data_IF_332566502875
#
_entry.id   IF_332566502875
#
_cell.length_a   1.000
_cell.length_b   1.000
_cell.length_c   1.000
_cell.angle_alpha   90.00
_cell.angle_beta   90.00
_cell.angle_gamma   90.00
#
_symmetry.space_group_name_H-M   'P 1'
#
loop_
_entity.id
_entity.type
_entity.pdbx_description
1 polymer ?
#
# COMPACT_ATOMS: atom_id res chain seq x y z
N UNK A 1 9.75 -15.03 19.01
CA UNK A 1 10.95 -14.61 18.08
C UNK A 1 9.73 -13.41 17.80
N UNK A 2 10.09 -12.38 17.16
CA UNK A 2 9.59 -11.22 16.35
C UNK A 2 10.43 -10.83 15.48
N UNK A 3 9.58 -11.22 13.91
CA UNK A 3 10.46 -10.89 12.83
C UNK A 3 10.99 -9.28 12.80
N UNK A 4 12.34 -9.28 12.65
CA UNK A 4 13.02 -7.61 12.41
C UNK A 4 13.02 -7.08 10.91
N UNK A 5 11.34 -6.52 10.40
CA UNK A 5 11.48 -6.19 9.44
C UNK A 5 11.36 -4.48 9.48
N UNK A 6 12.25 -3.36 9.22
CA UNK A 6 12.24 -2.25 8.68
C UNK A 6 10.84 -1.64 8.04
N UNK A 7 10.90 -0.15 8.38
CA UNK A 7 9.79 0.46 7.84
C UNK A 7 9.98 0.61 6.15
N UNK A 8 11.31 0.75 5.85
CA UNK A 8 11.42 0.67 4.32
C UNK A 8 11.60 -0.40 3.79
N UNK A 9 11.71 -1.77 4.35
CA UNK A 9 11.43 -3.24 4.13
C UNK A 9 10.35 -3.01 3.76
N UNK A 10 9.56 -3.20 4.57
CA UNK A 10 8.00 -3.30 4.27
C UNK A 10 7.63 -2.14 3.26
N UNK A 11 7.75 -1.14 2.66
CA UNK A 11 7.38 -0.35 2.04
C UNK A 11 8.16 -0.71 0.36
N UNK A 12 9.36 -1.29 0.52
CA UNK A 12 10.15 -1.88 -0.79
C UNK A 12 9.54 -3.41 -1.12
N UNK A 13 8.93 -4.41 -0.39
CA UNK A 13 7.70 -5.59 -0.18
C UNK A 13 6.85 -5.04 -1.32
N UNK A 14 5.99 -4.19 -0.55
CA UNK A 14 4.94 -3.74 -1.37
C UNK A 14 4.71 -2.77 -2.38
N UNK A 15 6.01 -1.93 -2.58
CA UNK A 15 6.66 -1.81 -4.43
C UNK A 15 6.24 -3.15 -5.22
N UNK A 16 7.04 -3.61 -4.73
CA UNK A 16 7.51 -5.34 -5.62
C UNK A 16 6.15 -5.77 -5.46
N UNK A 17 5.14 -6.34 -4.97
CA UNK A 17 4.35 -6.44 -5.28
C UNK A 17 3.71 -5.79 -6.07
N UNK A 18 2.79 -4.52 -6.04
CA UNK A 18 2.24 -3.36 -6.73
C UNK A 18 2.78 -3.53 -8.50
N UNK A 19 4.02 -3.41 -8.68
CA UNK A 19 5.06 -3.33 -9.97
C UNK A 19 4.40 -4.70 -10.67
N UNK A 20 4.59 -5.85 -9.65
CA UNK A 20 4.84 -7.01 -9.72
C UNK A 20 3.24 -7.80 -10.82
N UNK A 21 2.37 -7.02 -10.15
CA UNK A 21 0.68 -7.33 -10.56
C UNK A 21 0.02 -6.54 -11.18
N UNK A 22 0.78 -4.98 -11.60
CA UNK A 22 0.39 -4.34 -12.22
C UNK A 22 0.93 -4.70 -13.84
N UNK A 23 2.47 -4.88 -13.76
CA UNK A 23 3.01 -5.29 -15.36
C UNK A 23 2.39 -6.73 -15.51
N UNK A 24 1.51 -7.51 -15.28
CA UNK A 24 0.80 -8.61 -15.51
C UNK A 24 -0.68 -8.11 -15.80
N UNK A 25 -1.69 -7.39 -15.59
CA UNK A 25 -2.77 -7.00 -15.18
C UNK A 25 -3.43 -8.27 -14.35
N UNK A 26 -2.71 -8.06 -12.89
CA UNK A 26 -3.48 -9.10 -12.19
C UNK A 26 -4.30 -8.27 -11.26
N UNK A 27 -5.83 -8.37 -11.16
CA UNK A 27 -6.11 -7.76 -10.08
C UNK A 27 -5.82 -7.82 -8.46
N UNK A 28 -5.23 -6.82 -7.74
CA UNK A 28 -4.69 -6.74 -6.83
C UNK A 28 -5.46 -6.07 -5.69
N UNK A 29 -5.69 -6.62 -4.57
CA UNK A 29 -6.01 -6.21 -3.50
C UNK A 29 -5.09 -6.32 -2.15
N UNK A 30 -5.06 -4.76 -1.29
CA UNK A 30 -4.45 -4.49 -0.79
C UNK A 30 -5.41 -4.93 0.88
N UNK A 31 -5.14 -5.65 1.85
CA UNK A 31 -5.45 -5.81 3.26
C UNK A 31 -4.95 -5.61 4.54
N UNK A 32 -5.47 -4.88 5.64
CA UNK A 32 -4.61 -4.50 6.50
C UNK A 32 -4.83 -5.91 7.77
N UNK A 33 -4.15 -7.10 7.47
CA UNK A 33 -4.57 -8.05 8.08
C UNK A 33 -3.81 -7.83 9.57
N UNK A 34 -3.33 -7.06 10.30
CA UNK A 34 -2.86 -7.25 11.39
C UNK A 34 -1.65 -6.03 11.54
N UNK A 35 -1.11 -6.15 12.93
CA UNK A 35 -0.31 -5.22 13.28
C UNK A 35 -0.58 -4.79 15.06
N UNK A 36 -0.62 -5.05 15.88
CA UNK A 36 -0.68 -5.47 17.21
C UNK A 36 -0.02 -4.27 17.89
N UNK A 37 0.79 -3.27 17.15
CA UNK A 37 1.66 -2.34 17.86
C UNK A 37 0.88 -0.77 17.21
N UNK A 38 0.84 0.01 17.77
CA UNK A 38 0.54 1.28 17.60
C UNK A 38 1.43 2.08 16.51
N UNK A 39 2.44 1.47 16.43
CA UNK A 39 3.73 2.39 15.05
C UNK A 39 3.20 1.24 13.91
N UNK A 40 2.34 0.02 14.11
CA UNK A 40 2.44 -0.23 13.12
C UNK A 40 1.33 0.26 11.87
N UNK A 41 0.26 1.39 12.49
CA UNK A 41 -0.65 2.06 11.69
C UNK A 41 0.22 2.37 10.75
N UNK A 42 1.34 3.56 11.18
CA UNK A 42 2.10 4.60 10.88
C UNK A 42 2.82 3.96 9.71
N UNK A 43 3.40 2.54 9.80
CA UNK A 43 4.04 1.92 8.66
C UNK A 43 3.55 1.69 7.44
N UNK A 44 1.98 1.14 8.05
CA UNK A 44 0.98 0.97 6.71
C UNK A 44 0.25 2.13 6.05
N UNK A 45 0.27 3.24 6.75
CA UNK A 45 -0.16 4.68 6.29
C UNK A 45 0.76 5.25 5.46
N UNK A 46 2.18 5.44 5.86
CA UNK A 46 3.34 5.36 5.00
C UNK A 46 3.97 4.47 3.67
N UNK A 47 3.37 3.52 3.78
CA UNK A 47 3.09 2.61 2.84
C UNK A 47 2.32 2.85 1.73
N UNK A 48 1.27 2.87 1.85
CA UNK A 48 -0.52 3.32 0.82
C UNK A 48 0.36 5.15 0.45
N UNK A 49 0.83 5.71 0.98
CA UNK A 49 1.32 7.34 0.83
C UNK A 49 2.25 7.01 -0.57
N UNK A 50 3.26 6.21 -0.01
CA UNK A 50 4.58 6.17 -0.78
C UNK A 50 4.17 5.00 -2.48
N UNK A 51 3.46 4.17 -2.21
CA UNK A 51 2.63 3.69 -3.41
C UNK A 51 1.50 4.82 -4.33
N UNK A 52 1.28 5.44 -4.00
CA UNK A 52 0.69 6.39 -4.57
C UNK A 52 1.72 8.15 -4.92
N UNK A 53 2.39 8.07 -4.67
CA UNK A 53 3.61 9.03 -4.72
C UNK A 53 4.24 8.33 -6.03
N UNK A 54 3.81 6.76 -5.92
CA UNK A 54 5.00 6.25 -7.10
C UNK A 54 4.08 6.01 -8.03
N UNK A 55 2.45 6.34 -8.08
CA UNK A 55 1.50 5.96 -9.10
C UNK A 55 1.22 4.70 -9.10
N UNK A 56 1.37 3.60 -8.48
CA UNK A 56 1.17 1.98 -8.05
C UNK A 56 -0.36 2.21 -8.00
N UNK A 57 -0.69 2.87 -6.69
CA UNK A 57 -2.13 2.77 -6.83
C UNK A 57 -2.72 4.02 -7.03
N UNK A 58 -4.19 4.49 -7.05
CA UNK A 58 -4.45 6.07 -7.32
C UNK A 58 -5.11 6.00 -5.83
N UNK A 59 -5.45 6.94 -5.02
CA UNK A 59 -5.90 7.57 -3.93
C UNK A 59 -6.85 8.80 -4.46
N UNK A 60 -7.05 9.68 -5.83
CA UNK A 60 -8.12 10.45 -6.11
C UNK A 60 -9.03 9.52 -6.24
N UNK A 61 -10.09 9.90 -5.22
CA UNK A 61 -11.55 8.77 -5.50
C UNK A 61 -12.51 10.55 -5.21
N UNK A 62 -13.16 10.37 -5.75
CA UNK A 62 -14.82 11.03 -5.47
C UNK A 62 -14.86 12.20 -5.19
N UNK A 63 -13.85 12.95 -5.07
CA UNK A 63 -14.74 14.58 -4.85
C UNK A 63 -15.67 15.21 -6.27
N UNK A 64 -14.91 14.87 -7.73
CA UNK A 64 -15.69 14.71 -8.79
C UNK A 64 -17.05 14.52 -8.90
N UNK A 65 -18.12 15.07 -8.17
CA UNK A 65 -19.42 14.27 -8.30
C UNK A 65 -19.76 14.35 -9.89
N UNK A 66 -19.87 12.97 -10.67
CA UNK A 66 -20.96 13.16 -11.33
C UNK A 66 -21.83 11.92 -10.90
N UNK A 67 -22.92 12.94 -10.64
CA UNK A 67 -24.13 11.64 -10.01
C UNK A 67 -24.41 11.40 -11.70
N UNK A 68 -24.36 9.78 -11.66
CA UNK A 68 -25.03 9.02 -12.76
C UNK A 68 -26.34 8.89 -12.77
#
# INVERSE_FOLDING_TARGET
MAVQISPDGIASRDEKVFRFARERNIPLIMLTSGGYMKSSAKVIADSIVNLSNKSLINMKSLLTGQAL
#
